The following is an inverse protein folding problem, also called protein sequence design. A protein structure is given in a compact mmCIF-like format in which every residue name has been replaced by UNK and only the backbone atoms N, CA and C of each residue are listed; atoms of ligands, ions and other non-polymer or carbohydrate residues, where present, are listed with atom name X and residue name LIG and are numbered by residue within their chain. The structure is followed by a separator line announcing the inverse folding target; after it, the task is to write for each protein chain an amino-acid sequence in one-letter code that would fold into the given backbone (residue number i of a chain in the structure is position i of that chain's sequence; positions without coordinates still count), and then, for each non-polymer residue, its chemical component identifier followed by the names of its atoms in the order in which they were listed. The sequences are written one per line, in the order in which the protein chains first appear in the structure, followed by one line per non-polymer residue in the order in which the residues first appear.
data_IF_866923143350
#
_entry.id   IF_866923143350
#
_cell.length_a   1.000
_cell.length_b   1.000
_cell.length_c   1.000
_cell.angle_alpha   90.00
_cell.angle_beta   90.00
_cell.angle_gamma   90.00
#
_symmetry.space_group_name_H-M   'P 1'
#
loop_
_entity.id
_entity.type
_entity.pdbx_description
1 polymer ?
#
# COMPACT_ATOMS: atom_id res chain seq x y z
N UNK A 1 1.93 -20.09 8.49
CA UNK A 1 2.54 -18.17 8.46
C UNK A 1 2.03 -17.20 9.05
N UNK A 2 3.00 -16.33 9.34
CA UNK A 2 2.74 -15.24 10.52
C UNK A 2 1.48 -14.60 10.07
N UNK A 3 0.50 -14.29 11.04
CA UNK A 3 -0.23 -13.48 11.05
C UNK A 3 -0.03 -12.52 11.93
N UNK A 4 -0.85 -11.07 11.33
CA UNK A 4 -0.54 -9.55 12.35
C UNK A 4 -2.22 -9.16 12.12
N UNK A 5 -2.10 -8.37 13.42
CA UNK A 5 -3.66 -7.33 13.54
C UNK A 5 -3.29 -6.25 12.50
N UNK A 6 -4.17 -6.24 11.38
CA UNK A 6 -3.93 -5.53 10.27
C UNK A 6 -4.43 -3.79 10.81
N UNK A 7 -3.75 -2.69 10.24
CA UNK A 7 -4.11 -1.66 11.06
C UNK A 7 -5.18 -0.99 10.04
N UNK A 8 -5.90 -1.62 8.87
CA UNK A 8 -6.59 -1.31 8.28
C UNK A 8 -7.79 -1.86 8.49
N UNK A 9 -7.74 -3.22 8.46
CA UNK A 9 -9.40 -3.79 8.62
C UNK A 9 -9.91 -4.27 9.63
N UNK A 10 -8.61 -4.21 10.35
CA UNK A 10 -8.47 -4.35 12.09
C UNK A 10 -8.50 -5.78 12.44
N UNK A 11 -8.69 -6.74 11.29
CA UNK A 11 -8.35 -8.51 11.56
C UNK A 11 -7.47 -8.66 11.53
N UNK A 12 -7.18 -10.20 12.45
CA UNK A 12 -6.30 -10.87 12.22
C UNK A 12 -5.78 -11.64 10.52
N UNK A 13 -4.69 -11.42 10.40
CA UNK A 13 -4.89 -11.89 8.82
C UNK A 13 -3.58 -12.28 8.57
N UNK A 14 -3.18 -12.93 7.50
CA UNK A 14 -1.78 -13.74 6.73
C UNK A 14 -1.26 -12.39 6.62
N UNK A 15 0.43 -12.20 7.07
CA UNK A 15 1.18 -11.10 7.09
C UNK A 15 1.99 -11.49 5.78
N UNK A 16 2.16 -10.24 5.24
CA UNK A 16 2.92 -10.16 3.85
C UNK A 16 4.35 -11.20 3.90
N UNK A 17 4.89 -11.82 2.96
CA UNK A 17 6.20 -12.43 3.22
C UNK A 17 7.08 -11.88 3.15
N UNK A 18 7.07 -10.58 2.83
CA UNK A 18 8.19 -9.62 2.89
C UNK A 18 7.84 -8.24 2.51
N UNK A 19 8.55 -7.16 2.66
CA UNK A 19 7.82 -5.90 2.48
C UNK A 19 7.77 -5.40 1.24
N UNK A 20 6.84 -5.20 0.56
CA UNK A 20 6.02 -5.00 -0.89
C UNK A 20 7.22 -3.74 -1.58
N UNK A 21 7.53 -2.88 -0.64
CA UNK A 21 8.00 -1.95 -1.21
C UNK A 21 9.47 -1.47 -0.32
N UNK A 22 10.44 -0.68 -1.18
CA UNK A 22 12.10 -0.86 -0.68
C UNK A 22 11.25 0.73 0.53
N UNK A 23 12.37 0.88 1.13
CA UNK A 23 12.12 2.08 2.29
C UNK A 23 11.51 1.61 3.29
N UNK A 24 11.05 2.93 4.24
CA UNK A 24 10.44 2.78 5.78
C UNK A 24 9.08 2.44 5.27
N UNK A 25 8.51 2.73 4.07
CA UNK A 25 7.35 2.75 4.06
C UNK A 25 6.82 0.90 3.57
N UNK A 26 7.80 0.80 3.29
CA UNK A 26 7.50 -1.09 2.82
C UNK A 26 7.74 -1.57 3.66
N UNK A 27 8.80 -1.47 4.79
CA UNK A 27 7.98 -2.26 6.14
C UNK A 27 7.52 -1.59 7.05
N UNK A 28 6.64 -0.54 6.98
CA UNK A 28 5.68 0.05 7.41
C UNK A 28 4.28 -0.84 7.37
N UNK A 29 4.29 -1.30 5.90
CA UNK A 29 3.48 -2.07 5.02
C UNK A 29 3.50 -3.54 5.69
N UNK A 30 5.14 -3.86 5.53
CA UNK A 30 4.80 -5.28 6.12
C UNK A 30 4.38 -5.48 7.62
N UNK A 31 4.70 -4.75 8.39
CA UNK A 31 4.52 -4.76 9.94
C UNK A 31 2.78 -4.61 10.33
N UNK A 32 1.87 -3.81 9.89
CA UNK A 32 0.74 -3.48 9.91
C UNK A 32 -0.64 -3.47 8.56
N UNK A 33 0.06 -4.01 7.34
CA UNK A 33 -0.82 -4.31 6.94
C UNK A 33 -1.44 -5.93 6.31
N UNK A 34 -2.27 -6.16 6.35
CA UNK A 34 -2.46 -7.33 6.16
C UNK A 34 -2.68 -8.10 4.44
N UNK A 35 -1.91 -9.49 4.18
CA UNK A 35 -2.17 -9.55 2.51
C UNK A 35 -3.83 -9.48 1.72
N UNK A 36 -4.81 -9.53 2.52
CA UNK A 36 -5.94 -8.97 1.78
C UNK A 36 -6.31 -7.89 1.49
N UNK A 37 -5.81 -6.59 2.35
CA UNK A 37 -5.41 -5.27 2.03
C UNK A 37 -4.35 -4.94 1.00
N UNK A 38 -3.35 -5.48 1.39
CA UNK A 38 -2.34 -4.88 -0.14
C UNK A 38 -2.60 -5.56 -1.06
N UNK A 39 -3.35 -6.51 -1.79
CA UNK A 39 -4.15 -7.03 -2.67
C UNK A 39 -4.84 -5.98 -3.54
N UNK A 40 -5.95 -5.45 -2.32
CA UNK A 40 -7.32 -4.21 -2.81
C UNK A 40 -6.42 -3.16 -3.07
N UNK A 41 -5.06 -2.71 -2.62
CA UNK A 41 -4.23 -1.73 -2.76
C UNK A 41 -3.74 -1.99 -4.20
N UNK A 42 -3.43 -3.04 -4.50
CA UNK A 42 -2.94 -3.33 -5.98
C UNK A 42 -4.06 -2.83 -6.96
N UNK A 43 -5.59 -3.52 -6.83
CA UNK A 43 -6.33 -3.23 -7.66
C UNK A 43 -6.20 -1.65 -7.80
N UNK A 44 -6.78 -0.69 -6.47
CA UNK A 44 -6.93 0.43 -6.45
C UNK A 44 -5.61 1.43 -7.47
N UNK A 45 -4.76 0.66 -7.43
CA UNK A 45 -3.00 1.44 -7.61
C UNK A 45 -3.51 1.00 -9.42
N UNK A 46 -3.78 -0.02 -10.16
CA UNK A 46 -4.22 -0.24 -11.30
C UNK A 46 -5.18 0.98 -11.45
N UNK A 47 -6.24 1.24 -11.09
CA UNK A 47 -7.09 1.96 -11.67
C UNK A 47 -6.62 3.39 -11.58
N UNK A 48 -6.02 3.36 -10.47
CA UNK A 48 -5.30 5.00 -10.12
C UNK A 48 -4.31 5.16 -11.50
N UNK A 49 -3.27 4.46 -11.92
CA UNK A 49 -2.26 4.71 -12.83
C UNK A 49 -3.13 4.80 -14.10
N UNK A 50 -4.12 4.18 -14.36
CA UNK A 50 -4.89 4.56 -15.10
C UNK A 50 -5.94 5.18 -15.69
N UNK A 51 -6.53 6.30 -15.02
CA UNK A 51 -7.36 7.19 -14.61
C UNK A 51 -6.49 8.36 -14.77
N UNK A 52 -5.38 8.45 -14.24
CA UNK A 52 -4.46 9.44 -14.54
C UNK A 52 -3.11 9.61 -15.68
N UNK A 53 -3.24 8.66 -16.06
CA UNK A 53 -2.01 7.92 -17.15
C UNK A 53 -1.02 8.24 -16.53
N UNK A 54 -0.69 7.63 -15.47
CA UNK A 54 0.92 7.75 -14.75
C UNK A 54 1.92 7.02 -15.24
N UNK A 55 2.92 7.75 -15.61
CA UNK A 55 4.44 7.07 -15.47
C UNK A 55 5.18 6.90 -14.60
N UNK A 56 5.40 5.54 -14.57
CA UNK A 56 5.98 5.01 -13.33
C UNK A 56 7.23 5.27 -13.70
N UNK A 57 8.05 5.83 -14.38
CA UNK A 57 9.59 6.12 -14.75
C UNK A 57 9.58 7.48 -14.02
N UNK A 58 8.22 8.50 -14.15
CA UNK A 58 8.66 9.34 -13.70
C UNK A 58 8.35 9.16 -12.01
N UNK A 59 9.98 10.42 -11.53
CA UNK A 59 9.33 9.93 -9.90
C UNK A 59 8.10 11.33 -9.31
N UNK A 60 7.68 12.08 -9.74
CA UNK A 60 6.22 12.50 -9.81
C UNK A 60 5.36 11.69 -9.17
N UNK A 61 5.25 11.07 -10.16
CA UNK A 61 4.23 9.54 -10.36
C UNK A 61 4.09 8.94 -9.12
N UNK A 62 5.75 8.30 -9.25
CA UNK A 62 6.35 7.11 -7.73
C UNK A 62 5.64 8.43 -6.18
N UNK A 63 6.02 9.63 -6.36
CA UNK A 63 5.56 9.97 -5.31
C UNK A 63 4.20 10.74 -4.89
N UNK A 64 3.30 10.82 -5.90
CA UNK A 64 1.98 10.68 -5.77
C UNK A 64 1.36 8.91 -5.66
N UNK A 65 1.63 8.34 -6.23
CA UNK A 65 1.26 6.59 -5.61
C UNK A 65 1.76 6.17 -4.13
N UNK A 66 2.93 6.69 -3.35
CA UNK A 66 3.38 6.41 -2.37
C UNK A 66 2.53 7.24 -1.51
N UNK A 67 1.95 8.55 -1.70
CA UNK A 67 0.80 9.12 -0.63
C UNK A 67 -0.39 8.68 -1.20
N UNK A 68 -0.81 8.20 -2.26
CA UNK A 68 -1.92 7.45 -2.14
C UNK A 68 -2.01 6.39 -1.83
N UNK A 69 -0.67 5.42 -1.19
CA UNK A 69 -0.61 4.44 -0.65
C UNK A 69 -0.91 4.50 0.62
N UNK A 70 -0.39 5.34 1.49
CA UNK A 70 -0.63 6.28 2.76
C UNK A 70 -1.64 6.05 3.25
N UNK A 71 -2.59 7.19 2.69
CA UNK A 71 -4.19 7.29 1.97
C UNK A 71 -4.97 5.60 2.04
N UNK A 72 -4.55 5.23 1.74
CA UNK A 72 -5.27 3.79 1.17
C UNK A 72 -5.01 3.12 2.16
N UNK A 73 -3.95 2.79 2.82
CA UNK A 73 -3.35 1.53 4.07
C UNK A 73 -3.39 2.21 4.92
N UNK A 74 -3.35 3.25 5.57
CA UNK A 74 -3.60 4.01 6.92
C UNK A 74 -4.01 5.22 7.07
N UNK A 75 -5.27 5.38 6.05
CA UNK A 75 -6.52 6.64 5.88
C UNK A 75 -5.53 7.69 6.27
N UNK A 76 -4.40 8.20 6.07
CA UNK A 76 -3.86 9.58 6.24
C UNK A 76 -4.15 9.76 5.16
N UNK A 77 -4.80 11.05 4.93
CA UNK A 77 -5.15 12.15 3.97
C UNK A 77 -3.93 12.51 3.38
N UNK A 78 -4.12 12.48 1.97
CA UNK A 78 -2.66 12.99 1.45
C UNK A 78 -3.56 15.03 1.76
N UNK A 79 -2.54 15.72 1.94
CA UNK A 79 -3.05 17.30 1.81
C UNK A 79 -2.70 17.90 0.48
#
# INVERSE_FOLDING_TARGET
MPSIACARCGHDREQLARPPLPGDLGTRIFASICDVCWKEWLRQQTAVINHYGLNLLDPKAKQFLTKQTEAFLFGETPV
#
